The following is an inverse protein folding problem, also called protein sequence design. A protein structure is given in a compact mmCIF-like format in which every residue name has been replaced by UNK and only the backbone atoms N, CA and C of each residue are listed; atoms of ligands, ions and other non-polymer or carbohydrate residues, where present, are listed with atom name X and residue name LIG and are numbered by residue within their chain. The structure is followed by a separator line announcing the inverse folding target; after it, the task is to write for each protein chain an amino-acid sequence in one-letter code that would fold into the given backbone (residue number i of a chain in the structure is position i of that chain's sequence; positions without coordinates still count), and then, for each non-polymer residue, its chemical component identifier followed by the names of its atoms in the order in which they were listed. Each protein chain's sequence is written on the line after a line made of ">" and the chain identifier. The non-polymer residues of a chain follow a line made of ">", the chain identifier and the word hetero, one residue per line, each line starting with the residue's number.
data_IF_496620445594
#
_entry.id   IF_496620445594
#
_cell.length_a   1.000
_cell.length_b   1.000
_cell.length_c   1.000
_cell.angle_alpha   90.00
_cell.angle_beta   90.00
_cell.angle_gamma   90.00
#
_symmetry.space_group_name_H-M   'P 1'
#
loop_
_entity.id
_entity.type
_entity.pdbx_description
1 polymer ?
#
# COMPACT_ATOMS: atom_id res chain seq x y z
N UNK A 1 -10.79 -19.32 13.39
CA UNK A 1 -11.26 -18.65 12.57
C UNK A 1 -9.65 -17.81 12.23
N UNK A 2 -9.02 -17.65 10.69
CA UNK A 2 -8.48 -16.83 10.55
C UNK A 2 -8.71 -15.25 10.49
N UNK A 3 -7.69 -14.43 10.88
CA UNK A 3 -8.07 -12.90 10.92
C UNK A 3 -7.82 -12.44 9.77
N UNK A 4 -8.06 -11.11 9.36
CA UNK A 4 -8.09 -10.22 7.89
C UNK A 4 -7.50 -9.37 8.24
N UNK A 5 -6.81 -8.70 7.43
CA UNK A 5 -5.56 -7.76 7.81
C UNK A 5 -5.41 -6.50 6.87
N UNK A 6 -6.04 -5.66 6.85
CA UNK A 6 -5.33 -4.23 6.61
C UNK A 6 -4.11 -3.38 7.12
N UNK A 7 -3.42 -3.51 5.89
CA UNK A 7 -2.03 -2.59 6.60
C UNK A 7 -2.17 -1.19 5.66
N UNK A 8 -2.74 0.11 6.50
CA UNK A 8 -2.66 0.60 5.81
C UNK A 8 -1.25 2.04 6.01
N UNK A 9 -0.85 2.94 4.83
CA UNK A 9 0.63 3.15 4.07
C UNK A 9 0.05 5.07 3.88
N UNK A 10 -0.15 5.85 5.09
CA UNK A 10 -0.48 7.60 4.13
C UNK A 10 0.93 7.72 4.20
N UNK A 11 1.61 8.19 2.82
CA UNK A 11 2.10 9.21 2.88
C UNK A 11 2.40 10.44 1.63
N UNK A 12 3.28 11.18 2.36
CA UNK A 12 3.55 12.45 1.33
C UNK A 12 5.43 12.56 1.21
N UNK A 13 4.99 12.99 0.11
CA UNK A 13 6.59 13.40 -0.95
C UNK A 13 7.86 12.43 -0.39
N UNK A 14 7.62 11.34 0.11
CA UNK A 14 8.41 9.98 -0.18
C UNK A 14 8.35 9.31 -1.20
N UNK A 15 9.36 9.31 -2.12
CA UNK A 15 9.08 9.04 -3.76
C UNK A 15 9.92 7.40 -3.55
N UNK A 16 10.94 7.58 -3.09
CA UNK A 16 12.05 6.40 -2.79
C UNK A 16 11.83 5.08 -2.68
N UNK A 17 10.81 5.12 -1.05
CA UNK A 17 11.01 4.42 -0.64
C UNK A 17 9.62 3.15 -0.97
N UNK A 18 8.95 3.85 -1.68
CA UNK A 18 7.55 3.24 -2.28
C UNK A 18 7.57 1.95 -2.47
N UNK A 19 8.50 1.89 -3.17
CA UNK A 19 8.71 0.27 -4.18
C UNK A 19 9.28 -0.81 -3.22
N UNK A 20 10.44 -0.17 -2.17
CA UNK A 20 10.38 -1.54 -1.29
C UNK A 20 9.07 -1.31 0.15
N UNK A 21 8.46 -0.52 0.17
CA UNK A 21 7.65 -0.57 1.24
C UNK A 21 6.70 -2.28 0.67
N UNK A 22 6.11 -1.99 -0.99
CA UNK A 22 5.67 -2.58 -1.69
C UNK A 22 6.33 -4.34 -1.33
N UNK A 23 7.33 -4.20 -1.91
CA UNK A 23 8.35 -5.07 -1.66
C UNK A 23 8.34 -6.07 -0.41
N UNK A 24 8.49 -5.20 0.52
CA UNK A 24 8.18 -6.06 2.15
C UNK A 24 7.02 -6.53 2.36
N UNK A 25 5.53 -5.96 2.12
CA UNK A 25 4.84 -6.09 2.55
C UNK A 25 4.74 -8.00 1.22
N UNK A 26 5.18 -7.55 0.16
CA UNK A 26 4.70 -9.05 -1.22
C UNK A 26 5.11 -10.19 -0.25
N UNK A 27 6.57 -9.82 0.15
CA UNK A 27 7.74 -10.56 0.82
C UNK A 27 7.16 -11.40 2.31
N UNK A 28 5.90 -11.28 2.87
CA UNK A 28 5.19 -11.68 4.37
C UNK A 28 5.04 -13.08 3.97
N UNK A 29 4.94 -14.05 4.95
CA UNK A 29 4.71 -15.22 5.17
C UNK A 29 3.01 -14.94 5.76
N UNK A 30 2.24 -14.43 5.93
CA UNK A 30 1.29 -14.27 6.31
C UNK A 30 -0.26 -14.90 4.80
N UNK A 31 -1.20 -15.25 5.19
CA UNK A 31 -1.75 -16.16 3.68
C UNK A 31 -2.40 -14.49 3.25
N UNK A 32 -2.11 -14.40 1.84
CA UNK A 32 -2.20 -13.44 0.70
C UNK A 32 -3.76 -13.58 0.58
N UNK A 33 -4.49 -14.20 0.59
CA UNK A 33 -6.16 -13.61 0.72
C UNK A 33 -6.17 -13.20 1.87
N UNK A 34 -6.12 -13.10 3.17
CA UNK A 34 -6.69 -12.63 4.38
C UNK A 34 -5.65 -11.43 4.32
N UNK A 35 -4.64 -10.71 3.40
CA UNK A 35 -3.93 -9.37 3.77
C UNK A 35 -4.41 -8.66 2.13
N UNK A 36 -4.45 -7.04 2.94
CA UNK A 36 -3.99 -5.93 1.97
C UNK A 36 -3.38 -5.03 2.40
N UNK A 37 -2.67 -4.37 1.31
CA UNK A 37 -1.70 -3.05 1.76
C UNK A 37 -3.02 -2.21 0.72
N UNK A 38 -3.13 -0.80 1.54
CA UNK A 38 -3.77 0.54 0.93
C UNK A 38 -2.49 1.61 1.13
N UNK A 39 -1.72 1.99 0.39
CA UNK A 39 -0.83 3.02 -0.02
C UNK A 39 -1.90 4.09 -0.17
N UNK A 40 -2.31 5.57 0.60
CA UNK A 40 -2.49 6.60 0.34
C UNK A 40 -1.53 7.69 0.26
N UNK A 41 -1.49 8.44 -0.94
CA UNK A 41 -0.84 9.26 -1.42
C UNK A 41 -1.20 10.60 -1.19
N UNK A 42 -1.50 11.46 -0.55
CA UNK A 42 -2.19 12.16 -0.11
C UNK A 42 -0.81 13.69 -0.97
N UNK A 43 0.37 13.68 -1.55
CA UNK A 43 1.17 14.66 -1.81
C UNK A 43 0.88 14.65 -3.44
N UNK A 44 -0.52 13.76 -3.89
CA UNK A 44 -0.98 13.85 -5.85
C UNK A 44 0.19 13.18 -6.78
N UNK A 45 1.67 12.90 -6.16
CA UNK A 45 2.79 12.52 -7.07
C UNK A 45 2.48 11.14 -7.40
N UNK A 46 1.26 10.79 -7.65
CA UNK A 46 1.73 9.21 -8.78
C UNK A 46 0.23 8.96 -8.61
N UNK A 47 0.10 8.35 -9.81
CA UNK A 47 -1.33 8.08 -10.60
C UNK A 47 -1.80 6.97 -9.43
N UNK A 48 -3.12 6.58 -9.56
CA UNK A 48 -3.60 5.62 -8.85
C UNK A 48 -3.42 4.25 -9.39
N UNK A 49 -2.66 3.25 -8.76
CA UNK A 49 -2.37 1.97 -8.97
C UNK A 49 -2.97 0.57 -8.43
N UNK A 50 -2.61 -0.13 -8.78
CA UNK A 50 -2.67 -1.91 -8.26
C UNK A 50 -2.06 -2.93 -8.48
N UNK A 51 -2.02 -3.88 -7.44
CA UNK A 51 -1.18 -5.21 -7.77
C UNK A 51 -1.75 -6.22 -7.05
N UNK A 52 -0.84 -7.17 -7.00
CA UNK A 52 -0.99 -8.55 -5.98
C UNK A 52 -0.83 -7.84 -4.18
N UNK A 53 -2.58 -7.45 -4.00
CA UNK A 53 -2.95 -7.77 -2.95
C UNK A 53 -2.44 -6.28 -2.35
N UNK A 54 -2.40 -5.02 -2.88
CA UNK A 54 -2.05 -4.14 -2.81
C UNK A 54 -2.88 -3.22 -3.57
N UNK A 55 -2.92 -1.69 -3.36
CA UNK A 55 -3.41 -0.65 -3.98
C UNK A 55 -2.67 0.67 -3.50
N UNK A 56 -2.49 1.55 -4.43
CA UNK A 56 -2.01 3.28 -4.15
C UNK A 56 -3.44 3.40 -4.86
N UNK A 57 -3.89 4.64 -3.63
CA UNK A 57 -4.99 5.77 -4.33
C UNK A 57 -4.16 7.26 -3.52
N UNK A 58 -4.26 7.77 -4.84
CA UNK A 58 -3.05 9.23 -4.74
C UNK A 58 -4.64 10.28 -4.60
N UNK A 59 -4.85 10.97 -3.95
CA UNK A 59 -5.80 11.60 -3.58
C UNK A 59 -4.85 13.08 -2.91
N UNK A 60 -5.06 14.03 -3.86
CA UNK A 60 -4.18 15.06 -3.06
C UNK A 60 -5.61 16.19 -2.64
N UNK A 61 -5.63 15.65 -1.38
CA UNK A 61 -6.82 17.02 -0.72
C UNK A 61 -6.26 16.78 0.50
N UNK A 62 -5.87 18.50 0.44
CA UNK A 62 -5.40 19.47 1.38
C UNK A 62 -6.63 19.71 2.49
#
# INVERSE_FOLDING_TARGET
>A
MSMKLAALCCTYHRPHTLGQLIESFLRQDYPKELRELIILDDAGQYENQEGNGWRLVSIPRR
#
